data_IF_412355022742
#
_entry.id   IF_412355022742
#
_cell.length_a   1.000
_cell.length_b   1.000
_cell.length_c   1.000
_cell.angle_alpha   90.00
_cell.angle_beta   90.00
_cell.angle_gamma   90.00
#
_symmetry.space_group_name_H-M   'P 1'
#
loop_
_entity.id
_entity.type
_entity.pdbx_description
1 polymer ?
#
# COMPACT_ATOMS: atom_id res chain seq x y z
N UNK A 1 12.59 -0.72 -11.07
CA UNK A 1 11.26 0.09 -10.66
C UNK A 1 11.70 1.85 -9.84
N UNK A 2 10.85 2.69 -10.10
CA UNK A 2 10.43 3.85 -9.14
C UNK A 2 9.84 4.09 -8.04
N UNK A 3 9.84 4.58 -6.92
CA UNK A 3 8.98 4.30 -5.98
C UNK A 3 8.15 5.86 -5.98
N UNK A 4 6.47 5.73 -5.69
CA UNK A 4 5.75 6.91 -5.89
C UNK A 4 4.97 7.07 -4.73
N UNK A 5 5.62 7.46 -3.92
CA UNK A 5 4.69 7.84 -2.24
C UNK A 5 3.36 8.41 -2.73
N UNK A 6 2.64 8.08 -1.57
CA UNK A 6 1.45 8.48 -1.52
C UNK A 6 1.24 9.44 -0.08
N UNK A 7 1.34 10.39 0.07
CA UNK A 7 0.48 11.41 0.94
C UNK A 7 1.43 11.09 2.05
N UNK A 8 2.62 10.88 2.07
CA UNK A 8 3.73 11.05 2.87
C UNK A 8 3.44 12.38 4.45
N UNK A 9 3.90 11.98 5.33
CA UNK A 9 3.44 12.23 6.44
C UNK A 9 2.55 13.60 6.78
N UNK A 10 1.11 12.69 6.15
CA UNK A 10 -0.25 13.19 5.92
C UNK A 10 -0.25 14.34 5.26
N UNK A 11 0.44 14.80 4.32
CA UNK A 11 0.94 15.87 3.23
C UNK A 11 0.89 15.49 2.14
N UNK A 12 -0.79 16.37 1.44
CA UNK A 12 -1.53 16.12 0.46
C UNK A 12 -0.09 16.62 -0.93
N UNK A 13 0.06 15.52 -1.78
CA UNK A 13 0.69 15.82 -2.65
C UNK A 13 0.27 15.09 -4.16
N UNK A 14 0.63 15.32 -5.39
CA UNK A 14 0.44 14.16 -5.89
C UNK A 14 0.05 13.06 -6.18
N UNK A 15 -1.66 12.33 -6.29
CA UNK A 15 -1.43 10.97 -6.23
C UNK A 15 -0.40 10.21 -6.70
N UNK A 16 -0.16 8.67 -5.57
CA UNK A 16 0.37 7.89 -6.30
C UNK A 16 0.33 7.36 -7.44
N UNK A 17 -0.89 6.75 -7.50
CA UNK A 17 -1.41 6.82 -8.63
C UNK A 17 -1.36 7.25 -10.02
N UNK A 18 -1.71 8.57 -10.26
CA UNK A 18 -1.14 9.64 -10.90
C UNK A 18 0.64 10.07 -11.78
N UNK A 19 1.05 9.78 -10.19
CA UNK A 19 2.32 9.59 -10.45
C UNK A 19 3.15 8.60 -11.05
N UNK A 20 2.49 7.37 -10.81
CA UNK A 20 2.72 5.68 -11.27
C UNK A 20 2.74 5.76 -12.45
N UNK A 21 1.52 6.53 -13.21
CA UNK A 21 0.82 6.01 -14.68
C UNK A 21 1.62 7.01 -15.07
N UNK A 22 2.31 8.24 -15.05
CA UNK A 22 3.31 9.63 -15.60
C UNK A 22 4.59 8.46 -15.85
N UNK A 23 5.07 7.99 -14.60
CA UNK A 23 5.87 7.55 -14.46
C UNK A 23 5.56 5.86 -15.97
N UNK A 24 5.02 5.21 -15.56
CA UNK A 24 4.80 4.40 -17.07
C UNK A 24 5.05 4.71 -18.07
N UNK A 25 3.93 5.80 -18.86
CA UNK A 25 3.94 6.59 -19.77
C UNK A 25 5.84 6.76 -20.29
N UNK A 26 6.50 6.99 -19.34
CA UNK A 26 7.92 7.45 -19.72
C UNK A 26 8.43 6.06 -19.84
N UNK A 27 8.03 4.65 -19.90
CA UNK A 27 8.87 3.33 -20.19
C UNK A 27 9.53 3.03 -18.65
N UNK A 28 9.07 3.37 -17.64
CA UNK A 28 9.76 3.04 -16.07
C UNK A 28 8.43 2.51 -15.25
N UNK A 29 9.13 1.47 -14.38
CA UNK A 29 8.43 0.27 -13.75
C UNK A 29 7.76 1.12 -12.53
N UNK A 30 6.58 1.23 -12.33
CA UNK A 30 6.33 2.08 -10.89
C UNK A 30 6.08 1.28 -9.58
N UNK A 31 6.45 1.28 -8.51
CA UNK A 31 5.99 0.74 -7.45
C UNK A 31 4.96 1.86 -7.02
N UNK A 32 4.22 1.67 -6.87
CA UNK A 32 2.79 2.60 -6.15
C UNK A 32 2.69 2.41 -4.65
N UNK A 33 2.70 3.18 -4.40
CA UNK A 33 2.51 2.87 -2.71
C UNK A 33 0.62 3.29 -2.82
N UNK A 34 0.04 2.09 -1.73
CA UNK A 34 -1.11 2.31 -1.56
C UNK A 34 -1.31 2.20 0.07
N UNK A 35 -1.59 3.14 0.73
CA UNK A 35 -2.01 3.70 2.19
C UNK A 35 -3.17 3.52 2.52
N UNK A 36 -3.62 2.70 3.51
CA UNK A 36 -4.66 2.73 4.23
C UNK A 36 -5.50 3.51 4.75
N UNK A 37 -4.24 4.39 5.28
CA UNK A 37 -5.05 5.78 5.71
C UNK A 37 -6.26 6.49 5.22
N UNK A 38 -7.00 7.11 5.64
CA UNK A 38 -8.11 7.86 5.32
C UNK A 38 -9.26 7.46 4.13
N UNK A 39 -9.21 6.32 3.88
CA UNK A 39 -9.62 5.55 3.07
C UNK A 39 -10.40 4.36 3.90
N UNK A 40 -11.72 3.99 3.33
CA UNK A 40 -12.57 3.00 3.18
C UNK A 40 -11.68 1.38 2.80
N UNK A 41 -12.05 0.19 3.26
CA UNK A 41 -11.58 -0.65 2.23
C UNK A 41 -12.55 -0.84 0.41
N UNK A 42 -13.40 0.11 0.32
CA UNK A 42 -14.51 0.23 -0.52
C UNK A 42 -13.13 0.90 -1.40
N UNK A 43 -12.74 2.43 -1.31
CA UNK A 43 -12.03 3.26 -1.80
C UNK A 43 -10.54 2.40 -2.21
N UNK A 44 -9.95 1.16 -1.47
CA UNK A 44 -9.11 0.72 -1.73
C UNK A 44 -8.48 -0.76 -2.64
N UNK A 45 -9.97 -1.23 -2.75
CA UNK A 45 -10.34 -1.81 -3.60
C UNK A 45 -10.39 -1.45 -5.13
N UNK A 46 -10.90 -0.20 -4.78
CA UNK A 46 -11.07 0.30 -6.20
C UNK A 46 -9.76 1.58 -6.92
N UNK A 47 -9.12 1.76 -6.05
CA UNK A 47 -7.98 2.61 -6.03
C UNK A 47 -6.92 1.40 -6.59
N UNK A 48 -6.64 0.04 -5.95
CA UNK A 48 -6.07 -0.97 -6.78
C UNK A 48 -6.50 -1.42 -7.97
N UNK A 49 -7.56 -1.47 -8.06
CA UNK A 49 -8.10 -2.31 -9.42
C UNK A 49 -8.16 -0.96 -10.60
N UNK A 50 -7.96 0.20 -10.33
CA UNK A 50 -7.81 1.51 -11.25
C UNK A 50 -6.64 1.46 -11.61
N UNK A 51 -5.39 0.95 -10.44
CA UNK A 51 -4.32 0.94 -10.75
C UNK A 51 -3.98 -0.40 -12.06
N UNK A 52 -4.35 -1.44 -11.94
CA UNK A 52 -4.41 -2.63 -12.37
C UNK A 52 -4.92 -2.06 -13.92
N UNK A 53 -5.98 -1.63 -14.06
CA UNK A 53 -6.61 -0.76 -15.28
C UNK A 53 -5.46 -0.20 -16.22
N UNK A 54 -4.82 0.52 -15.13
CA UNK A 54 -3.87 1.86 -15.70
C UNK A 54 -2.55 1.16 -15.73
N UNK A 55 -2.17 -0.16 -16.07
CA UNK A 55 -1.63 -1.06 -16.18
C UNK A 55 -0.17 -1.13 -14.76
N UNK A 56 -0.82 -0.68 -14.00
CA UNK A 56 0.39 -0.57 -12.74
C UNK A 56 0.06 -1.87 -12.14
N UNK A 57 1.74 -2.38 -11.69
CA UNK A 57 1.55 -3.59 -11.39
C UNK A 57 1.99 -4.10 -10.21
N UNK A 58 2.82 -3.07 -9.56
CA UNK A 58 3.55 -3.22 -8.26
C UNK A 58 3.14 -1.92 -7.26
N UNK A 59 2.59 -2.98 -5.95
CA UNK A 59 2.05 -2.30 -5.06
C UNK A 59 2.51 -2.09 -3.53
N UNK A 60 3.02 -0.90 -2.88
CA UNK A 60 3.52 -0.42 -1.75
C UNK A 60 2.51 -0.72 -0.99
N UNK A 61 1.95 -2.35 -0.07
CA UNK A 61 0.89 -1.63 0.69
C UNK A 61 1.43 -0.94 2.13
N UNK A 62 0.49 0.30 2.78
CA UNK A 62 1.44 0.55 4.12
C UNK A 62 -0.36 1.49 4.88
N UNK A 63 0.18 0.95 6.16
CA UNK A 63 -1.02 1.88 7.18
C UNK A 63 -1.15 2.95 6.60
N UNK A 64 -0.13 3.99 6.88
CA UNK A 64 0.37 5.44 6.65
C UNK A 64 0.75 5.86 8.22
N UNK A 65 1.19 7.19 8.05
CA UNK A 65 1.65 7.79 9.09
C UNK A 65 0.00 8.61 9.14
N UNK A 66 0.24 8.87 10.87
CA UNK A 66 -1.00 9.21 11.48
C UNK A 66 -0.87 10.91 11.29
N UNK A 67 -2.34 11.05 11.58
CA UNK A 67 -2.73 12.53 10.95
C UNK A 67 -2.36 13.60 11.49
N UNK A 68 -1.90 13.47 12.88
CA UNK A 68 -1.22 14.11 13.77
C UNK A 68 0.02 14.94 12.92
N UNK A 69 0.38 14.04 11.90
CA UNK A 69 2.55 14.39 11.47
C UNK A 69 2.35 15.47 10.33
N UNK A 70 0.54 15.47 9.83
CA UNK A 70 0.45 16.81 8.33
C UNK A 70 0.03 17.98 9.30
N UNK A 71 0.09 18.66 8.43
CA UNK A 71 -0.29 20.28 8.20
C UNK A 71 -1.32 20.77 8.67
N UNK A 72 -1.90 21.95 9.73
CA UNK A 72 -3.26 22.10 9.57
C UNK A 72 -3.78 22.72 8.28
N UNK A 73 -5.24 22.40 7.95
CA UNK A 73 -6.42 22.08 8.74
C UNK A 73 -6.15 20.35 9.00
N UNK A 74 -6.17 19.78 9.93
CA UNK A 74 -6.16 18.65 10.57
C UNK A 74 -6.99 17.51 9.80
N UNK A 75 -6.96 16.28 9.07
CA UNK A 75 -8.29 15.43 8.91
C UNK A 75 -8.92 14.90 10.31
N UNK A 76 -10.14 14.26 9.87
CA UNK A 76 -10.44 14.01 11.05
C UNK A 76 -9.96 12.56 10.78
N UNK A 77 -9.40 11.98 12.25
CA UNK A 77 -8.66 10.84 12.30
C UNK A 77 -9.96 9.76 12.29
N UNK A 78 -10.88 9.59 11.77
CA UNK A 78 -11.90 8.67 12.28
C UNK A 78 -11.75 7.26 11.09
N UNK A 79 -11.19 7.93 10.00
CA UNK A 79 -11.18 6.37 9.07
C UNK A 79 -10.06 5.90 9.00
N UNK A 80 -10.05 4.61 10.04
CA UNK A 80 -8.89 3.63 10.16
C UNK A 80 -9.60 2.56 10.01
N UNK A 81 -9.82 2.22 8.52
CA UNK A 81 -10.41 1.04 8.25
C UNK A 81 -9.76 -0.53 8.35
N UNK A 82 -8.59 -0.25 7.95
CA UNK A 82 -7.74 -1.23 7.61
C UNK A 82 -6.04 -0.91 7.40
N UNK A 83 -5.08 -1.56 8.12
CA UNK A 83 -3.73 -1.45 8.17
C UNK A 83 -3.38 -2.50 7.35
N UNK A 84 -1.89 -2.28 7.13
CA UNK A 84 -1.27 -2.53 6.10
C UNK A 84 -1.20 -4.04 5.89
N UNK A 85 -1.45 -4.81 6.55
CA UNK A 85 -1.48 -6.76 6.76
C UNK A 85 -2.70 -6.80 6.46
N UNK A 86 -3.79 -6.48 6.45
CA UNK A 86 -5.61 -6.36 6.40
C UNK A 86 -5.50 -6.35 4.57
N UNK A 87 -4.67 -4.90 4.21
CA UNK A 87 -4.67 -4.51 2.83
C UNK A 87 -3.87 -5.39 1.93
N UNK A 88 -2.99 -5.90 2.79
CA UNK A 88 -2.35 -7.00 1.99
C UNK A 88 -3.09 -8.05 1.76
N UNK A 89 -3.45 -9.15 2.32
CA UNK A 89 -4.28 -9.38 2.45
C UNK A 89 -5.86 -9.65 1.65
N UNK A 90 -6.28 -8.94 1.76
CA UNK A 90 -7.01 -8.56 1.04
C UNK A 90 -6.94 -8.20 -0.57
N UNK A 91 -5.56 -7.77 -0.90
CA UNK A 91 -5.51 -7.45 -2.56
C UNK A 91 -5.24 -8.96 -2.78
N UNK A 92 -3.80 -9.54 -2.06
CA UNK A 92 -3.56 -11.07 -2.09
C UNK A 92 -4.72 -11.91 -2.30
N UNK A 93 -5.83 -11.92 -1.77
CA UNK A 93 -7.09 -12.58 -1.87
C UNK A 93 -7.70 -11.97 -3.56
N UNK A 94 -7.69 -11.12 -3.67
CA UNK A 94 -8.84 -10.02 -5.05
C UNK A 94 -7.41 -10.75 -6.37
N UNK A 95 -6.96 -11.02 -5.80
CA UNK A 95 -5.42 -11.18 -6.94
C UNK A 95 -5.62 -12.81 -7.30
N UNK A 96 -5.52 -13.51 -5.88
CA UNK A 96 -5.00 -15.30 -6.02
C UNK A 96 -7.13 -16.11 -6.54
N UNK A 97 -7.69 -15.60 -5.79
CA UNK A 97 -8.96 -16.11 -5.35
C UNK A 97 -9.82 -15.57 -6.82
N UNK A 98 -9.50 -14.34 -7.14
CA UNK A 98 -10.29 -13.05 -8.41
C UNK A 98 -12.18 -13.41 -7.43
N UNK A 99 -11.91 -12.34 -6.21
CA UNK A 99 -13.19 -12.24 -6.01
C UNK A 99 -12.92 -10.61 -5.08
N UNK A 100 -13.67 -9.71 -4.77
CA UNK A 100 -13.67 -8.59 -4.35
C UNK A 100 -14.01 -9.22 -2.57
N UNK A 101 -13.88 -8.37 -1.61
CA UNK A 101 -13.65 -8.73 -0.13
C UNK A 101 -15.41 -8.66 -0.27
N UNK A 102 -16.57 -8.32 -1.26
CA UNK A 102 -17.94 -8.92 -0.88
C UNK A 102 -18.04 -9.73 -1.30
N UNK A 103 -17.13 -10.52 -2.10
CA UNK A 103 -17.21 -12.14 -3.00
C UNK A 103 -17.89 -12.16 -3.97
N UNK A 104 -17.85 -10.70 -4.74
CA UNK A 104 -18.59 -10.91 -6.26
C UNK A 104 -17.15 -11.10 -6.89
N UNK A 105 -17.14 -11.78 -8.39
CA UNK A 105 -15.67 -12.17 -9.03
C UNK A 105 -15.63 -10.87 -9.71
N UNK A 106 -14.24 -11.31 -9.78
CA UNK A 106 -13.55 -10.41 -10.27
C UNK A 106 -13.83 -10.72 -12.11
N UNK A 107 -13.90 -10.28 -13.10
CA UNK A 107 -13.81 -10.70 -14.36
C UNK A 107 -12.44 -10.65 -14.76
N UNK A 108 -11.87 -9.87 -14.56
CA UNK A 108 -10.34 -9.69 -14.92
C UNK A 108 -9.15 -9.57 -14.07
N UNK A 109 -9.09 -11.01 -13.67
CA UNK A 109 -7.85 -11.11 -12.57
C UNK A 109 -6.63 -10.16 -12.51
N UNK A 110 -6.41 -9.12 -11.39
CA UNK A 110 -5.17 -8.51 -11.40
C UNK A 110 -4.06 -8.92 -11.53
N UNK A 111 -2.95 -9.12 -11.89
CA UNK A 111 -1.83 -9.68 -11.94
C UNK A 111 -0.61 -8.46 -10.62
N UNK A 112 -1.09 -8.22 -10.04
CA UNK A 112 -0.64 -7.42 -8.52
C UNK A 112 1.01 -8.21 -7.90
N UNK A 113 2.19 -7.45 -8.14
CA UNK A 113 3.41 -7.54 -7.24
C UNK A 113 3.31 -6.73 -6.26
N UNK A 114 2.88 -7.55 -4.73
CA UNK A 114 2.30 -7.16 -3.52
C UNK A 114 3.75 -6.96 -2.84
N UNK A 115 3.96 -5.65 -1.67
CA UNK A 115 4.73 -5.66 -1.15
C UNK A 115 4.73 -4.54 0.03
N UNK A 116 5.63 -5.05 1.31
CA UNK A 116 5.21 -4.38 2.63
C UNK A 116 6.20 -3.52 2.84
N UNK A 117 5.85 -2.21 3.95
CA UNK A 117 7.28 -1.45 4.55
C UNK A 117 7.43 -2.41 5.94
N UNK A 118 8.47 -2.23 6.38
CA UNK A 118 9.66 -3.09 7.49
C UNK A 118 9.99 -1.80 7.90
N UNK A 119 10.15 -1.45 9.63
CA UNK A 119 11.28 -0.46 10.23
C UNK A 119 11.69 -1.48 10.97
N UNK A 120 13.15 -1.91 10.79
CA UNK A 120 13.91 -3.01 11.73
C UNK A 120 14.65 -2.16 13.17
N UNK A 121 14.40 -0.94 12.92
CA UNK A 121 14.61 -0.17 14.28
C UNK A 121 13.57 0.79 15.10
N UNK A 122 11.93 0.64 14.40
CA UNK A 122 10.77 0.70 14.76
C UNK A 122 10.26 0.09 16.23
N UNK A 123 10.57 -0.98 16.74
CA UNK A 123 10.07 -1.20 18.01
C UNK A 123 11.66 -2.11 18.40
N UNK A 124 11.47 -2.76 19.09
CA UNK A 124 12.55 -3.72 19.30
C UNK A 124 12.48 -5.08 18.59
N UNK A 125 13.51 -5.08 18.25
CA UNK A 125 13.68 -6.62 17.05
C UNK A 125 12.73 -7.81 17.00
N UNK A 126 12.50 -7.86 18.07
CA UNK A 126 11.33 -9.23 17.97
C UNK A 126 9.96 -8.85 17.73
N UNK A 127 9.30 -7.64 17.71
CA UNK A 127 8.20 -7.61 17.70
C UNK A 127 8.16 -7.29 16.11
N UNK A 128 9.59 -5.98 15.61
CA UNK A 128 9.46 -6.07 14.30
C UNK A 128 9.68 -7.36 13.35
N UNK A 129 10.00 -8.47 13.65
CA UNK A 129 10.28 -9.68 13.20
C UNK A 129 8.18 -10.24 12.94
N UNK A 130 8.28 -10.29 13.76
CA UNK A 130 7.07 -10.98 13.92
C UNK A 130 5.96 -9.89 13.07
N UNK A 131 6.06 -8.76 12.86
CA UNK A 131 5.10 -7.67 12.17
C UNK A 131 5.60 -7.94 10.54
N UNK A 132 6.90 -8.17 10.27
CA UNK A 132 7.40 -8.53 8.83
C UNK A 132 6.63 -10.04 8.16
N UNK A 133 6.96 -10.65 9.68
CA UNK A 133 5.93 -12.17 9.38
C UNK A 133 4.47 -12.57 9.34
N UNK A 134 3.99 -11.70 9.83
CA UNK A 134 2.48 -11.42 9.07
C UNK A 134 2.11 -10.39 8.28
N UNK A 135 3.46 -9.72 7.45
CA UNK A 135 3.03 -9.24 6.30
C UNK A 135 3.68 -10.48 5.30
N UNK A 136 4.53 -10.98 5.09
CA UNK A 136 4.48 -12.14 4.51
C UNK A 136 3.82 -13.30 4.54
N UNK A 137 2.78 -13.14 5.57
CA UNK A 137 2.17 -14.32 5.66
C UNK A 137 0.92 -13.92 5.26
N UNK A 138 0.40 -12.79 4.86
CA UNK A 138 -0.89 -12.12 4.36
C UNK A 138 -0.73 -11.45 2.71
N UNK A 139 0.90 -11.98 2.23
CA UNK A 139 0.83 -11.99 0.79
C UNK A 139 1.91 -11.26 0.02
N UNK A 140 2.83 -10.68 1.12
CA UNK A 140 3.59 -9.70 0.90
C UNK A 140 5.08 -10.70 -0.33
N UNK A 141 5.39 -10.31 -1.40
CA UNK A 141 6.13 -10.36 -1.93
C UNK A 141 7.27 -9.93 -1.73
N UNK A 142 7.73 -8.81 -1.11
CA UNK A 142 8.83 -7.76 -1.40
C UNK A 142 8.84 -7.11 0.16
N UNK A 143 9.81 -7.16 0.65
CA UNK A 143 9.70 -6.21 1.79
C UNK A 143 10.86 -4.76 1.47
N UNK A 144 10.32 -3.38 1.69
CA UNK A 144 10.93 -2.19 1.99
C UNK A 144 11.30 -1.94 3.24
N UNK A 145 12.59 -1.70 3.41
CA UNK A 145 12.80 -1.39 4.87
C UNK A 145 13.41 0.20 4.94
N UNK A 146 12.34 1.15 6.29
CA UNK A 146 12.91 2.15 6.44
C UNK A 146 14.63 2.55 6.43
N UNK A 147 15.43 3.48 5.95
CA UNK A 147 16.71 3.88 6.03
C UNK A 147 17.37 3.89 7.10
N UNK A 148 18.07 2.95 7.59
CA UNK A 148 19.57 2.64 8.43
C UNK A 148 20.16 3.28 8.24
N UNK A 149 21.08 4.19 9.06
CA UNK A 149 21.97 5.00 9.20
C UNK A 149 23.32 4.13 9.91
N UNK A 150 23.17 3.10 10.93
CA UNK A 150 24.07 2.57 11.42
C UNK A 150 24.61 1.23 11.03
N UNK A 151 25.36 1.05 10.75
CA UNK A 151 26.92 -0.18 9.58
C UNK A 151 27.68 -0.72 10.44
#
# INVERSE_FOLDING_TARGET
>A
AANFTDNASASARMSSIASSKLCLDLGLEPVMQLQARDRSRVALESDAMGASGLGIRNILCLSGDHACFGPSPMCKPDQSDMDAVQVLWMLRRMRDEGVYLDGRAIKQRPEWFLGAAASPFGAPPKYEAIRAEKKVNAGAQFIQTQPIFDY
#
